data_IF_488233771640
#
_entry.id   IF_488233771640
#
_cell.length_a   1.000
_cell.length_b   1.000
_cell.length_c   1.000
_cell.angle_alpha   90.00
_cell.angle_beta   90.00
_cell.angle_gamma   90.00
#
_symmetry.space_group_name_H-M   'P 1'
#
loop_
_entity.id
_entity.type
_entity.pdbx_description
1 polymer ?
#
# COMPACT_ATOMS: atom_id res chain seq x y z
N UNK A 1 24.75 17.83 33.60
CA UNK A 1 23.75 18.51 32.82
C UNK A 1 23.91 17.91 31.41
N UNK A 2 23.36 16.64 31.00
CA UNK A 2 23.69 16.18 29.73
C UNK A 2 22.43 16.61 28.92
N UNK A 3 22.47 17.00 28.16
CA UNK A 3 21.57 17.70 26.81
C UNK A 3 20.97 16.45 26.04
N UNK A 4 20.22 15.90 26.08
CA UNK A 4 19.54 14.61 24.80
C UNK A 4 19.25 15.91 23.85
N UNK A 5 19.65 15.30 22.76
CA UNK A 5 19.73 15.66 20.94
C UNK A 5 18.42 14.78 20.65
N UNK A 6 17.23 15.48 20.55
CA UNK A 6 15.90 15.08 19.84
C UNK A 6 16.72 15.23 18.62
N UNK A 7 16.30 13.71 18.40
CA UNK A 7 16.56 13.04 17.37
C UNK A 7 15.43 13.24 15.81
N UNK A 8 15.86 14.20 14.43
CA UNK A 8 14.58 14.84 13.89
C UNK A 8 14.08 13.69 12.95
N UNK A 9 12.93 13.94 12.40
CA UNK A 9 11.91 12.41 12.00
C UNK A 9 12.59 12.37 10.41
N UNK A 10 13.65 13.01 9.79
CA UNK A 10 14.71 13.10 8.65
C UNK A 10 15.42 11.23 9.01
N UNK A 11 15.56 11.31 10.69
CA UNK A 11 16.96 10.45 10.61
C UNK A 11 16.17 9.09 10.57
N UNK A 12 14.87 8.99 10.86
CA UNK A 12 14.05 7.56 10.60
C UNK A 12 13.96 6.50 9.23
N UNK A 13 14.05 7.80 8.45
CA UNK A 13 13.85 7.20 7.04
C UNK A 13 14.85 6.76 6.45
N UNK A 14 16.12 7.00 6.70
CA UNK A 14 17.68 6.60 6.20
C UNK A 14 18.10 5.54 7.25
N UNK A 15 17.71 5.04 8.10
CA UNK A 15 17.39 3.61 8.66
C UNK A 15 16.44 2.79 8.14
N UNK A 16 15.23 2.59 7.71
CA UNK A 16 14.78 1.92 6.35
C UNK A 16 14.88 1.34 5.49
N UNK A 17 16.01 2.31 4.87
CA UNK A 17 17.05 1.33 4.17
C UNK A 17 17.75 0.46 4.34
N UNK A 18 17.97 -0.09 5.44
CA UNK A 18 18.68 -1.01 6.03
C UNK A 18 17.57 -2.76 5.72
N UNK A 19 16.85 -2.35 5.61
CA UNK A 19 15.73 -3.98 5.28
C UNK A 19 16.16 -4.78 4.13
N UNK A 20 16.02 -4.38 2.86
CA UNK A 20 17.08 -5.00 2.11
C UNK A 20 18.43 -4.42 1.79
N UNK A 21 19.17 -6.03 2.81
CA UNK A 21 20.24 -5.91 2.74
C UNK A 21 20.83 -6.60 1.27
N UNK A 22 22.50 -6.17 0.81
CA UNK A 22 23.07 -6.70 -0.23
C UNK A 22 22.24 -7.43 -1.55
N UNK A 23 21.24 -8.45 -0.77
CA UNK A 23 20.42 -8.86 -1.92
C UNK A 23 19.19 -8.09 -2.70
N UNK A 24 19.00 -6.66 -1.92
CA UNK A 24 17.84 -6.12 -2.33
C UNK A 24 17.70 -5.40 -4.08
N UNK A 25 19.74 -4.86 -3.71
CA UNK A 25 19.83 -4.80 -5.15
C UNK A 25 19.56 -4.92 -6.69
N UNK A 26 19.95 -6.54 -5.92
CA UNK A 26 19.54 -7.42 -7.46
C UNK A 26 18.46 -7.93 -7.12
N UNK A 27 17.35 -7.60 -6.21
CA UNK A 27 15.85 -8.12 -6.42
C UNK A 27 15.35 -7.05 -6.93
N UNK A 28 15.78 -5.49 -6.62
CA UNK A 28 15.29 -4.23 -7.41
C UNK A 28 15.28 -4.39 -9.04
N UNK A 29 16.54 -4.91 -9.59
CA UNK A 29 17.18 -5.02 -10.99
C UNK A 29 16.22 -5.94 -11.60
N UNK A 30 15.68 -6.85 -10.97
CA UNK A 30 15.19 -8.21 -11.23
C UNK A 30 13.61 -8.16 -11.63
N UNK A 31 13.39 -7.04 -10.26
CA UNK A 31 11.49 -6.27 -10.70
C UNK A 31 11.48 -5.59 -11.81
N UNK A 32 12.83 -4.81 -12.14
CA UNK A 32 12.51 -3.63 -13.30
C UNK A 32 12.97 -4.32 -14.58
N UNK A 33 13.46 -5.32 -14.44
CA UNK A 33 13.45 -6.46 -16.05
C UNK A 33 12.30 -7.04 -16.34
N UNK A 34 11.15 -7.90 -14.85
CA UNK A 34 10.26 -8.16 -14.79
C UNK A 34 9.06 -7.69 -15.47
N UNK A 35 9.27 -6.08 -15.17
CA UNK A 35 8.03 -5.38 -15.81
C UNK A 35 8.88 -4.38 -17.48
N UNK A 36 9.56 -5.04 -17.62
CA UNK A 36 10.02 -4.40 -19.07
C UNK A 36 10.57 -3.18 -18.64
N UNK A 37 11.09 -2.25 -17.96
CA UNK A 37 11.16 -1.11 -17.39
C UNK A 37 10.20 -0.23 -17.40
N UNK A 38 9.33 -0.52 -16.84
CA UNK A 38 7.67 0.13 -16.66
C UNK A 38 6.37 -0.13 -17.98
N UNK A 39 7.15 -0.95 -18.66
CA UNK A 39 6.25 -0.96 -20.10
C UNK A 39 4.71 -0.70 -19.79
N UNK A 40 4.02 -0.31 -20.64
CA UNK A 40 2.67 -0.47 -20.39
C UNK A 40 2.06 -1.95 -20.96
N UNK A 41 2.29 -3.18 -21.66
CA UNK A 41 2.47 -4.34 -21.60
C UNK A 41 2.58 -4.85 -20.04
N UNK A 42 3.29 -4.40 -19.30
CA UNK A 42 2.52 -5.04 -17.77
C UNK A 42 2.01 -4.06 -17.04
N UNK A 43 1.11 -3.24 -17.05
CA UNK A 43 0.88 -2.34 -16.63
C UNK A 43 -0.50 -2.70 -16.07
N UNK A 44 -1.02 -3.18 -15.42
CA UNK A 44 -2.56 -3.59 -14.25
C UNK A 44 -3.44 -2.10 -14.38
N UNK A 45 -3.18 -1.08 -13.99
CA UNK A 45 -3.83 -0.10 -13.11
C UNK A 45 -2.67 1.15 -13.21
N UNK A 46 -3.83 2.42 -13.59
CA UNK A 46 -3.27 3.52 -12.85
C UNK A 46 -4.27 4.48 -12.55
N UNK A 47 -3.60 5.03 -11.39
CA UNK A 47 -4.41 6.06 -10.17
C UNK A 47 -3.65 7.49 -9.60
N UNK A 48 -4.19 8.31 -9.04
CA UNK A 48 -3.48 9.13 -8.63
C UNK A 48 -2.11 9.32 -8.31
N UNK A 49 -2.25 8.50 -7.63
CA UNK A 49 -0.38 8.14 -6.59
C UNK A 49 0.44 7.07 -7.40
N UNK A 50 0.21 6.71 -8.83
CA UNK A 50 1.40 5.93 -9.46
C UNK A 50 0.50 5.06 -10.37
N UNK A 51 1.37 4.07 -11.01
CA UNK A 51 0.75 3.43 -11.94
C UNK A 51 1.11 1.82 -11.26
N UNK A 52 0.23 0.89 -11.21
CA UNK A 52 0.39 -0.16 -11.40
C UNK A 52 0.99 -1.63 -11.83
N UNK A 53 1.68 -2.39 -11.93
CA UNK A 53 2.35 -3.16 -12.98
C UNK A 53 2.51 -4.47 -11.90
N UNK A 54 2.37 -5.87 -13.54
CA UNK A 54 2.82 -7.15 -12.62
C UNK A 54 3.66 -7.93 -12.61
N UNK A 55 4.39 -8.12 -12.30
CA UNK A 55 5.64 -9.41 -12.68
C UNK A 55 5.68 -10.81 -11.69
N UNK A 56 6.29 -11.28 -12.26
CA UNK A 56 6.82 -12.46 -11.92
C UNK A 56 8.24 -12.31 -11.26
N UNK A 57 8.55 -12.57 -9.69
CA UNK A 57 9.98 -12.79 -9.43
C UNK A 57 10.64 -14.20 -9.59
N UNK A 58 12.01 -14.21 -9.20
CA UNK A 58 12.76 -15.29 -9.77
C UNK A 58 12.36 -16.58 -9.15
N UNK A 59 11.32 -16.50 -7.69
CA UNK A 59 10.96 -17.77 -6.98
C UNK A 59 10.10 -18.07 -7.55
N UNK A 60 9.29 -17.73 -8.94
CA UNK A 60 8.00 -18.26 -9.15
C UNK A 60 6.63 -17.34 -8.45
N UNK A 61 6.92 -15.86 -7.88
CA UNK A 61 5.96 -15.35 -6.97
C UNK A 61 5.68 -14.14 -7.85
N UNK A 62 4.22 -14.12 -7.91
CA UNK A 62 3.60 -12.80 -8.72
C UNK A 62 3.37 -11.59 -7.74
N UNK A 63 3.71 -11.02 -8.02
CA UNK A 63 3.80 -9.38 -7.14
C UNK A 63 3.44 -7.91 -8.25
N UNK A 64 2.80 -7.16 -7.05
CA UNK A 64 2.42 -6.01 -7.64
C UNK A 64 3.51 -4.72 -7.42
N UNK A 65 3.49 -3.96 -8.87
CA UNK A 65 4.78 -2.98 -8.34
C UNK A 65 4.00 -1.79 -8.65
N UNK A 66 3.98 -0.46 -7.56
CA UNK A 66 3.31 0.21 -7.86
C UNK A 66 4.28 1.54 -7.58
N UNK A 67 4.37 2.02 -8.91
CA UNK A 67 5.56 3.25 -9.05
C UNK A 67 5.31 4.18 -9.02
N UNK A 68 5.33 5.15 -8.60
CA UNK A 68 4.54 6.76 -8.59
C UNK A 68 5.13 7.28 -9.77
N UNK A 69 4.19 8.57 -9.85
CA UNK A 69 4.35 9.56 -11.05
C UNK A 69 5.43 9.68 -10.26
N UNK A 70 6.37 10.05 -11.75
CA UNK A 70 7.35 11.05 -11.83
C UNK A 70 7.00 12.25 -11.99
N UNK A 71 6.37 13.03 -11.53
CA UNK A 71 6.22 15.08 -11.78
C UNK A 71 7.68 15.58 -11.41
N UNK A 72 7.85 16.43 -13.15
CA UNK A 72 8.98 17.01 -13.28
C UNK A 72 9.08 18.37 -11.78
N UNK A 73 7.99 18.53 -11.49
CA UNK A 73 8.31 19.74 -10.28
C UNK A 73 8.33 18.70 -8.89
N UNK A 74 8.72 17.85 -8.82
CA UNK A 74 8.27 17.16 -7.90
C UNK A 74 7.72 17.58 -6.26
N UNK A 75 6.32 16.80 -6.62
CA UNK A 75 4.94 17.14 -6.20
C UNK A 75 5.51 16.84 -4.67
N UNK A 76 5.93 17.36 -3.30
CA UNK A 76 5.68 17.48 -2.40
C UNK A 76 4.77 16.14 -1.71
N UNK A 77 3.45 16.34 -2.38
CA UNK A 77 2.75 15.23 -1.64
C UNK A 77 3.16 14.56 -2.49
N UNK A 78 3.06 13.36 -3.26
CA UNK A 78 3.47 12.21 -3.73
C UNK A 78 4.55 11.66 -2.58
N UNK A 79 5.39 12.31 -2.97
CA UNK A 79 6.32 12.04 -1.57
C UNK A 79 6.24 11.56 -0.37
N UNK A 80 5.31 12.38 0.02
CA UNK A 80 4.65 12.48 1.59
C UNK A 80 4.31 11.27 1.56
N UNK A 81 2.99 11.13 0.53
CA UNK A 81 1.81 9.40 0.31
C UNK A 81 2.85 8.50 0.53
N UNK A 82 4.24 8.32 -0.35
CA UNK A 82 5.00 7.53 -0.43
C UNK A 82 5.81 6.90 1.03
N UNK A 83 6.06 8.06 1.43
CA UNK A 83 6.90 7.93 2.74
C UNK A 83 5.82 7.52 4.08
N UNK A 84 4.20 8.00 3.76
CA UNK A 84 3.22 7.71 4.63
C UNK A 84 2.95 6.26 4.63
N UNK A 85 2.97 5.89 3.27
CA UNK A 85 2.48 4.31 2.77
C UNK A 85 3.72 3.26 3.14
N UNK A 86 4.78 3.53 3.34
CA UNK A 86 6.01 2.67 3.64
C UNK A 86 5.92 2.22 5.26
N UNK A 87 5.88 4.01 5.94
CA UNK A 87 5.96 3.66 7.14
C UNK A 87 4.47 3.13 7.80
N UNK A 88 3.74 2.86 7.36
CA UNK A 88 2.46 2.61 7.97
C UNK A 88 2.80 0.69 7.74
N UNK A 89 3.06 0.49 6.55
CA UNK A 89 3.27 -1.12 6.19
C UNK A 89 4.10 -1.86 6.78
N UNK A 90 5.57 -0.85 7.14
CA UNK A 90 6.31 -1.43 7.72
C UNK A 90 6.07 -1.76 9.27
N UNK A 91 4.87 -1.19 9.76
CA UNK A 91 4.55 -1.37 11.17
C UNK A 91 3.28 -2.48 11.31
N UNK A 92 2.78 -2.30 10.43
CA UNK A 92 1.65 -3.53 10.34
C UNK A 92 1.43 -4.76 9.88
N UNK A 93 0.88 -5.83 10.60
CA UNK A 93 0.94 -6.95 9.45
C UNK A 93 -0.33 -7.52 10.04
N UNK A 94 -1.51 -7.74 9.30
CA UNK A 94 -2.73 -8.62 9.44
C UNK A 94 -3.26 -9.42 8.63
N UNK A 95 -3.60 -10.54 8.28
CA UNK A 95 -4.35 -11.19 7.50
C UNK A 95 -5.79 -10.31 6.03
N UNK A 96 -6.09 -9.56 6.88
CA UNK A 96 -6.70 -8.50 5.79
C UNK A 96 -5.93 -7.63 5.46
N UNK A 97 -5.22 -7.40 5.77
CA UNK A 97 -4.03 -6.18 5.35
C UNK A 97 -3.35 -6.45 3.85
N UNK A 98 -3.56 -5.67 2.66
CA UNK A 98 -2.29 -6.18 1.42
C UNK A 98 -0.90 -6.56 2.44
N UNK A 99 -0.07 -7.64 1.93
CA UNK A 99 0.95 -8.00 2.19
C UNK A 99 1.83 -7.20 1.48
N UNK A 100 3.35 -6.56 2.41
CA UNK A 100 3.92 -5.07 1.76
C UNK A 100 5.51 -6.11 1.83
N UNK A 101 5.89 -6.02 0.55
CA UNK A 101 7.35 -6.77 0.52
C UNK A 101 8.39 -5.84 0.63
N UNK A 102 8.25 -4.67 -0.33
CA UNK A 102 9.54 -3.57 0.13
C UNK A 102 9.33 -2.28 -0.90
N UNK A 103 10.34 -1.76 -0.95
CA UNK A 103 10.07 -0.69 -2.09
C UNK A 103 11.24 -0.35 -2.48
N UNK A 104 11.53 0.36 -3.92
CA UNK A 104 12.64 1.45 -3.94
C UNK A 104 12.36 2.77 -4.14
N UNK A 105 13.57 3.41 -3.77
CA UNK A 105 13.61 5.20 -3.64
C UNK A 105 14.73 5.41 -4.38
N UNK A 106 15.13 4.92 -5.05
CA UNK A 106 15.68 5.88 -6.31
C UNK A 106 15.20 7.10 -6.81
N UNK A 107 16.06 7.95 -7.00
CA UNK A 107 15.03 9.00 -7.89
C UNK A 107 14.29 8.82 -8.92
N UNK A 108 14.68 8.12 -10.02
CA UNK A 108 14.63 7.24 -11.29
C UNK A 108 13.40 6.53 -11.48
N UNK A 109 13.34 5.48 -10.23
CA UNK A 109 12.44 4.55 -9.69
C UNK A 109 12.13 4.26 -8.28
N UNK A 110 11.35 5.14 -7.71
CA UNK A 110 10.50 4.77 -6.77
C UNK A 110 9.11 4.00 -6.94
N UNK A 111 9.35 2.78 -6.06
CA UNK A 111 8.06 1.85 -6.36
C UNK A 111 8.03 1.24 -4.91
N UNK A 112 7.03 0.98 -4.78
CA UNK A 112 6.41 -0.34 -3.66
C UNK A 112 6.14 -1.73 -4.44
N UNK A 113 6.03 -2.82 -3.41
CA UNK A 113 6.33 -3.95 -3.87
C UNK A 113 5.28 -4.64 -2.95
N UNK A 114 4.04 -4.77 -3.55
CA UNK A 114 3.25 -6.00 -2.49
C UNK A 114 2.81 -7.49 -3.00
N UNK A 115 1.72 -7.95 -2.43
CA UNK A 115 1.44 -8.96 -3.15
C UNK A 115 0.28 -8.75 -4.17
N UNK A 116 0.25 -10.16 -5.00
CA UNK A 116 -0.89 -9.96 -6.26
C UNK A 116 -2.17 -10.44 -5.64
N UNK A 117 -2.70 -9.71 -5.54
CA UNK A 117 -4.46 -9.90 -6.09
C UNK A 117 -5.13 -10.29 -7.02
N UNK A 118 -5.16 -11.53 -7.24
CA UNK A 118 -6.03 -12.48 -8.45
C UNK A 118 -7.22 -11.23 -9.35
N UNK A 119 -8.20 -11.19 -8.10
CA UNK A 119 -9.18 -10.64 -8.31
C UNK A 119 -9.48 -8.98 -8.20
N UNK A 120 -8.19 -8.25 -8.03
CA UNK A 120 -7.99 -7.03 -8.04
C UNK A 120 -9.10 -6.53 -7.01
N UNK A 121 -9.47 -5.22 -7.53
CA UNK A 121 -10.30 -4.51 -6.44
C UNK A 121 -11.52 -4.95 -6.32
N UNK A 122 -12.56 -4.64 -5.44
CA UNK A 122 -13.78 -4.99 -4.97
C UNK A 122 -14.66 -3.94 -6.15
N UNK A 123 -14.46 -2.91 -6.38
CA UNK A 123 -14.74 -2.05 -7.76
C UNK A 123 -14.67 -2.38 -8.86
N UNK A 124 -13.69 -2.83 -9.47
CA UNK A 124 -13.76 -3.63 -10.67
C UNK A 124 -14.65 -4.84 -10.91
N UNK A 125 -14.76 -5.77 -9.38
CA UNK A 125 -15.44 -6.82 -9.30
C UNK A 125 -17.17 -6.28 -9.51
N UNK A 126 -17.43 -5.20 -8.48
CA UNK A 126 -18.60 -4.91 -8.76
C UNK A 126 -19.08 -4.11 -10.11
N UNK A 127 -17.93 -3.92 -10.98
CA UNK A 127 -18.27 -3.25 -12.12
C UNK A 127 -18.73 -4.30 -13.84
N UNK A 128 -18.30 -5.50 -13.37
CA UNK A 128 -18.12 -6.13 -14.17
C UNK A 128 -19.28 -7.20 -13.82
N UNK A 129 -20.50 -7.49 -14.51
CA UNK A 129 -21.79 -8.49 -14.13
C UNK A 129 -21.47 -9.64 -13.86
N UNK A 130 -21.11 -10.44 -14.91
CA UNK A 130 -20.47 -12.00 -14.05
C UNK A 130 -19.67 -11.93 -13.34
N UNK A 131 -18.57 -11.11 -13.12
CA UNK A 131 -17.70 -11.24 -11.56
C UNK A 131 -18.52 -10.82 -10.43
N UNK A 132 -19.53 -9.78 -10.45
CA UNK A 132 -20.42 -9.36 -9.49
C UNK A 132 -21.42 -10.57 -9.00
N UNK A 133 -21.91 -11.14 -9.97
CA UNK A 133 -23.07 -12.76 -9.88
C UNK A 133 -22.26 -13.52 -8.64
N UNK A 134 -20.91 -13.92 -9.01
CA UNK A 134 -20.05 -14.44 -8.23
C UNK A 134 -20.00 -14.13 -7.03
N UNK A 135 -20.25 -12.77 -6.32
CA UNK A 135 -20.48 -12.43 -5.13
C UNK A 135 -21.53 -12.45 -4.55
N UNK A 136 -21.92 -13.71 -4.28
CA UNK A 136 -22.99 -14.31 -3.56
C UNK A 136 -23.14 -13.60 -1.71
N UNK A 137 -24.60 -13.87 -1.09
CA UNK A 137 -24.34 -12.70 0.02
C UNK A 137 -23.54 -13.33 1.16
N UNK A 138 -23.27 -15.00 0.98
CA UNK A 138 -21.87 -15.22 1.90
C UNK A 138 -20.51 -14.93 1.95
N UNK A 139 -20.27 -14.27 0.49
CA UNK A 139 -18.89 -14.01 -0.06
C UNK A 139 -19.13 -12.30 0.32
N UNK A 140 -19.86 -11.75 -0.08
CA UNK A 140 -20.25 -10.24 0.25
C UNK A 140 -20.01 -9.48 2.12
N UNK A 141 -20.36 -10.53 2.93
CA UNK A 141 -20.47 -10.72 4.50
C UNK A 141 -19.06 -10.79 4.66
N UNK A 142 -18.26 -12.16 4.32
CA UNK A 142 -17.10 -12.16 4.51
C UNK A 142 -16.25 -10.86 4.11
N UNK A 143 -16.41 -10.54 2.83
CA UNK A 143 -15.75 -9.23 2.63
C UNK A 143 -15.91 -8.05 3.65
N UNK A 144 -17.04 -7.73 3.83
CA UNK A 144 -17.17 -6.60 5.24
C UNK A 144 -16.90 -7.27 6.13
N UNK A 145 -16.90 -8.58 6.76
CA UNK A 145 -16.11 -9.02 7.92
C UNK A 145 -14.84 -8.83 7.95
N UNK A 146 -13.70 -8.82 6.86
CA UNK A 146 -12.66 -9.26 6.17
C UNK A 146 -12.05 -7.47 6.65
N UNK A 147 -13.20 -6.53 6.08
CA UNK A 147 -12.51 -5.28 6.27
C UNK A 147 -12.48 -4.82 7.73
N UNK A 148 -14.01 -4.60 8.15
CA UNK A 148 -14.20 -4.97 9.89
C UNK A 148 -13.08 -5.35 10.69
N UNK A 149 -12.14 -6.25 10.40
CA UNK A 149 -11.15 -6.92 11.30
C UNK A 149 -9.96 -6.20 10.87
N UNK A 150 -9.73 -5.76 9.73
CA UNK A 150 -8.55 -4.45 9.05
C UNK A 150 -8.97 -3.55 10.06
N UNK A 151 -9.80 -2.74 10.24
CA UNK A 151 -10.11 -1.55 11.11
C UNK A 151 -9.85 -1.37 12.49
N UNK A 152 -10.37 -2.88 12.86
CA UNK A 152 -10.37 -3.34 13.95
C UNK A 152 -8.71 -3.40 14.45
N UNK A 153 -8.03 -3.75 13.85
CA UNK A 153 -6.74 -4.33 14.29
C UNK A 153 -5.72 -3.18 13.94
N UNK A 154 -6.39 -1.88 13.34
CA UNK A 154 -5.38 -0.76 12.87
C UNK A 154 -6.03 0.09 13.94
N UNK A 155 -7.40 0.67 14.46
CA UNK A 155 -7.65 1.40 15.77
C UNK A 155 -8.00 0.89 17.01
N UNK A 156 -7.15 -0.41 17.30
CA UNK A 156 -7.43 -0.72 18.80
C UNK A 156 -6.00 -1.92 19.28
N UNK A 157 -5.58 -2.74 17.92
CA UNK A 157 -4.22 -3.53 18.38
C UNK A 157 -2.92 -2.48 17.76
N UNK A 158 -2.91 -1.49 17.09
CA UNK A 158 -1.90 -0.65 16.85
C UNK A 158 -1.39 0.23 17.73
N UNK A 159 -0.18 0.46 18.17
CA UNK A 159 0.32 1.35 19.19
C UNK A 159 1.04 2.46 18.53
N UNK A 160 1.38 3.73 18.16
CA UNK A 160 -0.54 4.60 17.77
C UNK A 160 -1.47 3.51 16.99
N UNK A 161 -2.47 4.11 17.41
CA UNK A 161 -3.49 3.66 16.69
C UNK A 161 -3.58 4.16 15.15
N UNK A 162 -3.74 3.75 14.06
CA UNK A 162 -3.80 4.16 12.80
C UNK A 162 -5.49 4.27 12.13
N UNK A 163 -5.09 5.95 11.44
CA UNK A 163 -6.68 5.78 11.22
C UNK A 163 -6.29 5.50 9.31
N UNK A 164 -6.94 5.08 8.47
CA UNK A 164 -6.81 4.80 7.01
C UNK A 164 -7.24 6.26 6.14
N UNK A 165 -8.34 6.37 6.59
CA UNK A 165 -9.11 7.57 6.11
C UNK A 165 -9.53 7.53 4.60
N UNK A 166 -9.29 6.57 3.92
CA UNK A 166 -9.87 6.15 2.24
C UNK A 166 -9.81 4.74 2.13
N UNK A 167 -10.90 4.81 3.25
CA UNK A 167 -11.80 3.02 2.81
C UNK A 167 -13.17 3.05 1.76
N UNK A 168 -12.03 2.69 0.89
CA UNK A 168 -13.52 2.69 -0.43
C UNK A 168 -13.12 1.23 -1.16
N UNK A 169 -14.01 1.10 -2.23
CA UNK A 169 -14.01 -0.31 -2.97
C UNK A 169 -12.99 -0.37 -3.83
N UNK A 170 -12.24 0.57 -3.95
CA UNK A 170 -10.97 0.78 -4.87
C UNK A 170 -9.97 0.28 -4.10
N UNK A 171 -9.63 0.11 -2.61
CA UNK A 171 -8.92 -0.03 -1.75
C UNK A 171 -9.44 -1.19 -1.25
N UNK A 172 -9.97 -2.02 -1.34
CA UNK A 172 -10.16 -3.35 -1.01
C UNK A 172 -9.93 -4.18 -1.95
N UNK A 173 -8.83 -5.20 -1.97
CA UNK A 173 -8.65 -5.84 -2.65
C UNK A 173 -9.35 -7.60 -2.57
N UNK A 174 -9.14 -8.08 -3.79
CA UNK A 174 -9.45 -9.90 -3.16
C UNK A 174 -8.89 -10.76 -3.77
N UNK A 175 -8.33 -11.38 -3.21
CA UNK A 175 -7.48 -12.41 -3.61
C UNK A 175 -8.58 -13.30 -3.86
N UNK A 176 -7.58 -14.80 -4.47
CA UNK A 176 -8.16 -16.06 -5.45
C UNK A 176 -9.35 -16.59 -4.78
N UNK A 177 -9.51 -16.16 -3.51
CA UNK A 177 -10.38 -17.17 -2.28
C UNK A 177 -11.53 -16.17 -2.18
N UNK A 178 -11.47 -14.59 -2.95
CA UNK A 178 -12.23 -13.37 -2.28
C UNK A 178 -12.05 -13.35 -0.96
N UNK A 179 -11.35 -13.77 -0.44
CA UNK A 179 -10.48 -12.60 1.30
C UNK A 179 -10.51 -11.32 1.07
N UNK A 180 -10.79 -10.63 1.67
CA UNK A 180 -10.92 -9.12 1.78
C UNK A 180 -9.62 -8.69 2.30
N UNK A 181 -8.56 -8.07 1.56
CA UNK A 181 -7.35 -7.04 1.64
C UNK A 181 -7.24 -5.62 1.75
N UNK A 182 -7.24 -4.78 2.96
CA UNK A 182 -7.03 -3.79 2.68
C UNK A 182 -6.12 -3.01 2.42
N UNK A 183 -5.98 -1.94 1.14
CA UNK A 183 -4.51 -1.48 0.19
C UNK A 183 -4.97 0.31 0.23
N UNK A 184 -3.97 0.82 -0.31
CA UNK A 184 -4.06 1.52 -0.41
C UNK A 184 -3.73 2.31 1.11
N UNK A 185 -2.16 2.58 1.79
CA UNK A 185 -2.08 3.37 3.31
C UNK A 185 -1.67 4.97 2.90
N UNK A 186 -1.10 5.50 1.56
CA UNK A 186 -1.25 6.49 1.09
C UNK A 186 -1.55 7.80 2.31
N UNK A 187 -3.07 7.68 2.07
CA UNK A 187 -3.58 8.61 3.22
C UNK A 187 -3.52 8.47 4.31
N UNK A 188 -3.00 7.68 5.18
CA UNK A 188 -3.19 6.78 6.71
C UNK A 188 -2.27 8.17 7.78
N UNK A 189 -3.07 8.22 8.56
CA UNK A 189 -2.38 8.68 10.05
C UNK A 189 -2.53 8.27 11.24
N UNK A 190 -1.48 8.24 12.12
CA UNK A 190 -1.17 7.74 13.34
C UNK A 190 -1.68 8.59 13.96
N UNK A 191 -2.72 7.93 15.06
CA UNK A 191 -3.35 9.38 16.60
C UNK A 191 -2.24 9.53 17.23
N UNK A 192 -1.96 10.61 17.87
CA UNK A 192 -1.46 11.30 18.59
C UNK A 192 -2.08 10.73 20.05
N UNK A 193 -1.46 10.60 21.07
CA UNK A 193 -2.13 10.75 22.46
C UNK A 193 -2.61 12.02 23.10
N UNK A 194 -2.29 13.36 22.34
CA UNK A 194 -2.61 14.28 22.88
C UNK A 194 -3.99 15.09 21.84
N UNK A 195 -4.26 15.82 22.24
CA UNK A 195 -5.23 16.45 21.75
C UNK A 195 -5.40 17.07 20.30
N UNK A 196 -4.65 16.91 19.72
CA UNK A 196 -3.79 17.64 18.03
C UNK A 196 -4.86 16.74 17.08
N UNK A 197 -5.51 15.76 17.63
CA UNK A 197 -5.99 14.74 16.84
C UNK A 197 -7.31 15.09 15.35
N UNK A 198 -7.44 16.35 15.84
CA UNK A 198 -8.62 17.08 14.62
C UNK A 198 -7.81 17.14 13.21
N UNK A 199 -7.99 16.28 12.14
CA UNK A 199 -8.30 16.28 11.14
C UNK A 199 -9.33 17.22 10.12
N UNK A 200 -8.54 17.64 9.10
CA UNK A 200 -9.31 18.36 8.05
C UNK A 200 -10.19 16.77 7.16
N UNK A 201 -11.44 16.83 6.54
CA UNK A 201 -11.90 15.27 6.29
C UNK A 201 -10.92 15.29 4.59
N UNK A 202 -10.53 14.14 4.89
CA UNK A 202 -9.79 13.98 3.88
C UNK A 202 -10.67 12.43 3.44
N UNK A 203 -10.85 12.10 2.19
CA UNK A 203 -11.59 10.66 1.27
C UNK A 203 -11.82 11.33 -0.36
N UNK A 204 -12.35 10.16 -0.65
CA UNK A 204 -12.85 10.03 -2.00
C UNK A 204 -14.77 10.68 -1.93
N UNK A 205 -14.70 11.69 -2.15
CA UNK A 205 -16.20 12.06 -2.76
C UNK A 205 -16.84 10.85 -3.71
N UNK A 206 -17.79 10.22 -3.45
CA UNK A 206 -17.63 9.90 -4.13
C UNK A 206 -19.06 9.94 -5.29
#
# INVERSE_FOLDING_TARGET
MSKRKTKSPEADVEDLFAIWDHDGELLCEHIIQGIDNFSSKQCIGTGGFGTLYKTEMPIGRVVAVKKLHSSEDGDMADLKAFKSEIHTLTHIRHRNIIEFYGFSSFVENSFLVYEFMEKGSLRNILSNDEEAEKLDWMVRLNVVKGVAKALSYMHHDCSPPIIHRDISSNNVLLDSEYEAHVSDFSTTRFLKSDSSNWTSMAGTFG
#
